data_IF_091761548076
#
_entry.id   IF_091761548076
#
_cell.length_a   1.000
_cell.length_b   1.000
_cell.length_c   1.000
_cell.angle_alpha   90.00
_cell.angle_beta   90.00
_cell.angle_gamma   90.00
#
_symmetry.space_group_name_H-M   'P 1'
#
loop_
_entity.id
_entity.type
_entity.pdbx_description
1 polymer ?
#
# COMPACT_ATOMS: atom_id res chain seq x y z
N UNK A 1 31.05 -29.32 -30.06
CA UNK A 1 29.30 -29.97 -29.37
C UNK A 1 29.34 -30.09 -28.06
N UNK A 2 29.14 -28.95 -27.39
CA UNK A 2 27.19 -28.74 -26.77
C UNK A 2 27.95 -30.02 -25.63
N UNK A 3 27.53 -29.59 -24.34
CA UNK A 3 26.44 -28.58 -23.75
C UNK A 3 26.50 -27.86 -22.68
N UNK A 4 25.87 -26.65 -22.46
CA UNK A 4 25.31 -25.34 -22.18
C UNK A 4 24.99 -25.83 -20.58
N UNK A 5 25.54 -25.82 -19.42
CA UNK A 5 24.98 -25.74 -17.99
C UNK A 5 23.90 -24.45 -17.86
N UNK A 6 23.27 -23.95 -18.74
CA UNK A 6 22.06 -22.88 -18.24
C UNK A 6 21.62 -23.22 -17.08
N UNK A 7 21.90 -22.46 -15.80
CA UNK A 7 21.19 -22.42 -14.86
C UNK A 7 20.16 -21.78 -14.91
N UNK A 8 19.44 -22.27 -15.54
CA UNK A 8 17.97 -20.91 -15.41
C UNK A 8 17.31 -20.91 -14.24
N UNK A 9 17.37 -19.66 -13.69
CA UNK A 9 15.69 -19.07 -13.08
C UNK A 9 15.43 -20.25 -11.64
N UNK A 10 15.34 -19.69 -10.55
CA UNK A 10 14.57 -20.05 -9.95
C UNK A 10 15.17 -18.62 -8.48
N UNK A 11 14.32 -17.95 -9.07
CA UNK A 11 13.94 -16.45 -8.47
C UNK A 11 12.82 -16.72 -7.35
N UNK A 12 12.88 -17.37 -6.13
CA UNK A 12 11.93 -17.73 -5.33
C UNK A 12 10.55 -16.97 -5.40
N UNK A 13 9.38 -17.47 -5.84
CA UNK A 13 7.96 -17.00 -6.30
C UNK A 13 8.08 -16.17 -5.37
N UNK A 14 8.08 -14.84 -5.37
CA UNK A 14 7.95 -13.71 -4.10
C UNK A 14 6.17 -13.99 -3.89
N UNK A 15 5.86 -14.43 -3.04
CA UNK A 15 4.82 -14.55 -2.33
C UNK A 15 4.69 -13.36 -1.29
N UNK A 16 4.70 -12.53 -1.90
CA UNK A 16 4.65 -11.03 -1.48
C UNK A 16 2.96 -11.16 -1.08
N UNK A 17 2.34 -10.47 -0.25
CA UNK A 17 1.05 -11.23 -0.21
C UNK A 17 0.11 -10.28 -1.56
N UNK A 18 -1.13 -10.58 -1.17
CA UNK A 18 -2.15 -9.68 -2.06
C UNK A 18 -1.38 -8.03 -1.86
N UNK A 19 -0.43 -7.31 -3.29
CA UNK A 19 -0.29 -5.86 -2.68
C UNK A 19 -2.19 -5.11 -2.63
N UNK A 20 -1.87 -3.80 -1.97
CA UNK A 20 -2.59 -3.06 -1.71
C UNK A 20 -2.43 -1.51 -2.31
N UNK A 21 -2.97 -1.41 -3.26
CA UNK A 21 -2.79 0.04 -3.66
C UNK A 21 -3.70 1.05 -3.43
N UNK A 22 -3.00 2.03 -2.35
CA UNK A 22 -3.67 2.84 -2.30
C UNK A 22 -3.42 4.50 -2.86
N UNK A 23 -4.55 5.37 -2.46
CA UNK A 23 -4.13 6.66 -3.39
C UNK A 23 -4.23 7.86 -2.28
N UNK A 24 -3.41 8.59 -2.27
CA UNK A 24 -3.06 9.60 -1.03
C UNK A 24 -3.26 11.21 -1.68
N UNK A 25 -4.46 11.81 -1.07
CA UNK A 25 -4.61 13.22 -1.58
C UNK A 25 -4.29 13.96 -0.40
N UNK A 26 -2.96 14.66 -0.33
CA UNK A 26 -2.71 15.90 0.19
C UNK A 26 -2.78 17.15 -0.08
N UNK A 27 -3.25 17.91 0.94
CA UNK A 27 -3.18 19.85 0.57
C UNK A 27 -2.54 20.08 2.03
N UNK A 28 -2.02 21.61 2.59
CA UNK A 28 -1.80 22.07 3.30
C UNK A 28 -3.15 23.08 3.80
N UNK A 29 -3.52 22.74 5.23
CA UNK A 29 -4.41 23.75 5.63
C UNK A 29 -3.95 24.96 6.08
N UNK A 30 -4.72 25.45 6.47
CA UNK A 30 -4.61 27.58 6.91
C UNK A 30 -3.19 27.54 7.82
N UNK A 31 -3.11 26.25 8.84
CA UNK A 31 -2.55 26.27 9.85
C UNK A 31 -0.73 26.07 9.36
N UNK A 32 -0.53 25.74 8.01
CA UNK A 32 0.63 25.07 7.36
C UNK A 32 0.28 23.14 7.36
N UNK A 33 -0.20 22.64 8.10
CA UNK A 33 -0.36 21.03 8.57
C UNK A 33 -0.94 20.58 7.29
N UNK A 34 -0.26 19.31 6.82
CA UNK A 34 -0.78 18.16 5.79
C UNK A 34 -1.88 17.90 6.28
N UNK A 35 -3.36 18.43 5.81
CA UNK A 35 -4.62 17.05 5.48
C UNK A 35 -5.03 16.36 4.44
N UNK A 36 -5.58 15.65 4.95
CA UNK A 36 -6.03 14.40 3.31
C UNK A 36 -6.67 13.01 3.24
N UNK A 37 -6.64 12.60 2.28
CA UNK A 37 -7.44 11.09 2.34
C UNK A 37 -6.45 10.36 2.15
N UNK A 38 -6.66 9.47 2.49
CA UNK A 38 -6.19 7.81 1.92
C UNK A 38 -7.43 6.90 1.33
N UNK A 39 -7.48 6.75 -0.09
CA UNK A 39 -8.47 5.88 -0.56
C UNK A 39 -8.05 4.29 -1.18
N UNK A 40 -8.31 3.46 -0.63
CA UNK A 40 -8.22 1.98 -1.07
C UNK A 40 -8.31 1.72 -2.45
N UNK A 41 -7.27 1.97 -3.46
CA UNK A 41 -7.88 2.16 -5.07
C UNK A 41 -9.08 0.98 -5.60
N UNK A 42 -9.06 -0.17 -4.93
CA UNK A 42 -10.03 -1.36 -5.21
C UNK A 42 -11.38 -1.22 -4.42
N UNK A 43 -11.42 -0.99 -3.84
CA UNK A 43 -12.69 -0.68 -2.80
C UNK A 43 -13.80 0.60 -2.98
N UNK A 44 -12.85 1.89 -3.25
CA UNK A 44 -12.98 3.43 -2.86
C UNK A 44 -13.32 3.69 -1.25
N UNK A 45 -12.57 2.88 -0.90
CA UNK A 45 -12.75 2.87 1.35
C UNK A 45 -12.34 4.02 1.38
N UNK A 46 -12.10 5.17 2.28
CA UNK A 46 -11.70 6.37 2.53
C UNK A 46 -11.37 6.64 3.71
N UNK A 47 -10.50 6.84 4.60
CA UNK A 47 -9.75 7.56 5.40
C UNK A 47 -8.90 8.69 5.88
N UNK A 48 -9.28 9.69 6.19
CA UNK A 48 -9.20 10.94 6.33
C UNK A 48 -7.82 11.51 7.59
N UNK A 49 -7.01 11.97 7.05
CA UNK A 49 -5.99 12.52 8.22
C UNK A 49 -5.43 14.05 8.40
N UNK A 50 -5.03 13.99 9.51
CA UNK A 50 -4.75 15.72 9.94
C UNK A 50 -3.30 15.55 10.62
N UNK A 51 -2.36 16.09 9.73
CA UNK A 51 -0.79 16.16 10.56
C UNK A 51 -0.28 14.79 9.39
N UNK A 52 1.39 14.68 9.79
CA UNK A 52 1.75 13.65 8.85
C UNK A 52 1.64 12.36 9.92
N UNK A 53 1.54 12.58 11.37
CA UNK A 53 1.71 11.75 12.15
C UNK A 53 0.05 10.81 12.36
N UNK A 54 -0.76 11.48 11.60
CA UNK A 54 -1.77 10.39 11.72
C UNK A 54 -1.85 9.61 9.97
N UNK A 55 -1.20 10.35 9.51
CA UNK A 55 -0.95 9.23 7.76
C UNK A 55 -0.59 7.86 8.01
N UNK A 56 0.22 7.30 8.81
CA UNK A 56 0.25 5.77 9.05
C UNK A 56 -0.56 5.42 9.83
N UNK A 57 -1.60 6.35 10.69
CA UNK A 57 -2.90 5.61 11.16
C UNK A 57 -3.63 5.03 10.33
N UNK A 58 -3.90 5.98 9.49
CA UNK A 58 -4.55 5.99 8.22
C UNK A 58 -4.49 4.69 6.93
N UNK A 59 -3.19 4.83 6.86
CA UNK A 59 -3.02 3.10 6.08
C UNK A 59 -2.94 2.08 6.52
N UNK A 60 -2.49 2.04 8.16
CA UNK A 60 -3.02 0.94 8.91
C UNK A 60 -4.00 0.24 8.81
N UNK A 61 -4.80 1.12 9.47
CA UNK A 61 -6.54 1.07 8.91
C UNK A 61 -6.77 0.70 7.97
N UNK A 62 -6.24 0.44 6.90
CA UNK A 62 -6.99 0.34 5.52
C UNK A 62 -6.37 -1.31 5.22
N UNK A 63 -4.97 -1.76 6.35
CA UNK A 63 -4.52 -2.33 5.79
C UNK A 63 -5.27 -3.75 6.48
N UNK A 64 -5.25 -3.70 7.81
CA UNK A 64 -6.15 -4.50 8.61
C UNK A 64 -7.35 -4.74 8.54
N UNK A 65 -8.29 -4.12 7.70
CA UNK A 65 -9.49 -4.63 6.97
C UNK A 65 -9.37 -5.25 6.19
N UNK A 66 -8.19 -6.16 5.79
CA UNK A 66 -8.47 -6.97 4.59
C UNK A 66 -8.23 -8.59 5.50
N UNK A 67 -8.40 -8.49 6.96
CA UNK A 67 -7.54 -9.63 7.65
C UNK A 67 -8.84 -10.16 7.78
N UNK A 68 -10.45 -9.61 8.04
CA UNK A 68 -11.66 -10.35 7.78
C UNK A 68 -12.25 -11.24 6.83
N UNK A 69 -11.86 -12.34 6.17
CA UNK A 69 -12.13 -12.67 5.38
C UNK A 69 -11.28 -13.86 4.43
N UNK A 70 -11.44 -14.79 5.30
CA UNK A 70 -10.82 -15.92 4.60
C UNK A 70 -11.24 -17.12 5.52
#
# INVERSE_FOLDING_TARGET
MGNDHGSEGMEPPEHLGEYMTLIVRVRQDDAGRLTGVVERARTGEKVRFHGLETLSRAVAALLSTTAEGS
#
